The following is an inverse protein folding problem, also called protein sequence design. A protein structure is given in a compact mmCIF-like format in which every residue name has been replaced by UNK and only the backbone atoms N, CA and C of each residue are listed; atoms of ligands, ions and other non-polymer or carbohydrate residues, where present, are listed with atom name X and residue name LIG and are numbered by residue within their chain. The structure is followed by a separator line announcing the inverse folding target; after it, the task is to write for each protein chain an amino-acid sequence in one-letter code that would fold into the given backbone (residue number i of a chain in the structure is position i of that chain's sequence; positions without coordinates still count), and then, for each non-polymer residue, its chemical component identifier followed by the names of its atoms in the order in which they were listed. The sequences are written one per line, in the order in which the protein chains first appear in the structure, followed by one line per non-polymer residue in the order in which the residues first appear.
data_IF_129956078283
#
_entry.id   IF_129956078283
#
_cell.length_a   1.000
_cell.length_b   1.000
_cell.length_c   1.000
_cell.angle_alpha   90.00
_cell.angle_beta   90.00
_cell.angle_gamma   90.00
#
_symmetry.space_group_name_H-M   'P 1'
#
loop_
_entity.id
_entity.type
_entity.pdbx_description
1 polymer ?
#
# COMPACT_ATOMS: atom_id res chain seq x y z
N UNK A 1 -13.22 18.25 -25.82
CA UNK A 1 -12.52 17.36 -26.63
C UNK A 1 -12.10 16.82 -25.15
N UNK A 2 -12.45 15.16 -24.72
CA UNK A 2 -12.19 14.96 -23.54
C UNK A 2 -10.68 14.20 -22.93
N UNK A 3 -10.44 14.95 -22.12
CA UNK A 3 -8.90 14.83 -21.35
C UNK A 3 -9.44 13.06 -20.71
N UNK A 4 -9.87 12.29 -20.70
CA UNK A 4 -9.66 11.10 -19.80
C UNK A 4 -8.81 10.14 -20.40
N UNK A 5 -8.04 9.37 -19.87
CA UNK A 5 -7.33 8.72 -20.86
C UNK A 5 -5.16 8.98 -20.50
N UNK A 6 -5.41 9.55 -19.55
CA UNK A 6 -3.66 9.57 -18.96
C UNK A 6 -3.53 9.25 -17.69
N UNK A 7 -4.65 9.15 -16.62
CA UNK A 7 -4.56 8.41 -15.40
C UNK A 7 -4.65 7.09 -15.06
N UNK A 8 -3.86 6.73 -15.95
CA UNK A 8 -3.87 4.86 -15.78
C UNK A 8 -2.57 4.42 -15.35
N UNK A 9 -1.30 5.24 -15.73
CA UNK A 9 0.30 4.88 -15.70
C UNK A 9 0.95 5.98 -14.63
N UNK A 10 0.34 6.76 -14.94
CA UNK A 10 1.38 8.39 -14.71
C UNK A 10 1.03 8.64 -13.01
N UNK A 11 0.07 8.46 -12.46
CA UNK A 11 -0.17 8.46 -10.73
C UNK A 11 -0.55 7.44 -10.34
N UNK A 12 0.71 6.22 -10.74
CA UNK A 12 0.68 5.13 -8.98
C UNK A 12 1.34 5.55 -8.20
N UNK A 13 0.77 6.26 -7.42
CA UNK A 13 1.35 7.19 -6.01
C UNK A 13 1.70 6.61 -5.00
N UNK A 14 2.96 6.41 -4.86
CA UNK A 14 3.64 5.38 -4.31
C UNK A 14 2.55 4.30 -3.27
N UNK A 15 1.75 5.08 -2.17
CA UNK A 15 0.86 4.75 -1.62
C UNK A 15 0.07 3.47 -1.71
N UNK A 16 -0.49 3.41 -3.43
CA UNK A 16 -1.07 2.86 -3.99
C UNK A 16 -0.90 1.25 -4.42
N UNK A 17 0.51 0.89 -3.75
CA UNK A 17 1.40 0.14 -4.58
C UNK A 17 2.04 -0.76 -3.30
N UNK A 18 2.23 0.04 -2.09
CA UNK A 18 2.22 -0.75 -0.60
C UNK A 18 1.01 -1.22 -0.23
N UNK A 19 0.34 -0.56 0.10
CA UNK A 19 -1.26 -0.96 0.12
C UNK A 19 -1.92 -2.11 -0.83
N UNK A 20 -1.68 -1.90 -1.67
CA UNK A 20 -2.16 -3.08 -2.39
C UNK A 20 -1.09 -4.27 -2.39
N UNK A 21 0.14 -4.51 -2.26
CA UNK A 21 0.76 -5.49 -1.65
C UNK A 21 0.48 -6.19 -0.72
N UNK A 22 -0.22 -5.07 0.46
CA UNK A 22 -0.97 -5.48 1.89
C UNK A 22 -1.82 -6.07 1.62
N UNK A 23 -3.10 -6.00 0.91
CA UNK A 23 -4.33 -6.31 0.47
C UNK A 23 -4.13 -7.79 -0.12
N UNK A 24 -3.07 -7.90 -1.05
CA UNK A 24 -3.00 -9.29 -2.08
C UNK A 24 -2.03 -10.30 -1.44
N UNK A 25 -0.73 -9.75 -0.23
CA UNK A 25 -1.18 -11.17 0.55
C UNK A 25 -1.77 -11.42 1.67
N UNK A 26 -2.70 -10.58 2.40
CA UNK A 26 -3.38 -10.72 2.98
C UNK A 26 -4.91 -11.85 2.64
N UNK A 27 -5.44 -11.25 1.15
CA UNK A 27 -5.71 -12.32 0.66
C UNK A 27 -5.41 -14.07 0.50
N UNK A 28 -4.01 -14.40 0.32
CA UNK A 28 -3.53 -15.14 0.29
C UNK A 28 -2.64 -16.01 1.51
N UNK A 29 -2.80 -15.38 2.59
CA UNK A 29 -1.96 -15.61 4.04
C UNK A 29 -3.18 -16.32 4.70
N UNK A 30 -2.54 -17.46 4.69
CA UNK A 30 -3.77 -18.13 6.16
C UNK A 30 -3.68 -17.45 7.35
N UNK A 31 -2.74 -17.20 8.13
CA UNK A 31 -1.82 -16.17 8.99
C UNK A 31 -2.81 -14.99 9.45
N UNK A 32 -2.71 -14.04 8.01
CA UNK A 32 -3.01 -13.30 7.80
C UNK A 32 -5.19 -13.12 8.10
N UNK A 33 -5.28 -14.33 7.81
CA UNK A 33 -6.91 -14.33 7.73
C UNK A 33 -7.51 -15.46 8.96
N UNK A 34 -6.74 -15.91 9.89
CA UNK A 34 -6.75 -16.20 11.40
C UNK A 34 -6.48 -15.42 12.02
N UNK A 35 -7.72 -14.82 12.96
CA UNK A 35 -7.73 -14.27 14.13
C UNK A 35 -6.55 -14.81 15.31
N UNK A 36 -5.86 -13.59 15.96
CA UNK A 36 -4.93 -13.65 17.21
C UNK A 36 -3.74 -14.46 16.46
N UNK A 37 -3.78 -15.38 14.93
CA UNK A 37 -2.61 -14.74 14.83
C UNK A 37 -1.45 -13.62 14.27
N UNK A 38 -0.22 -13.79 14.03
CA UNK A 38 0.81 -13.12 13.91
C UNK A 38 1.34 -12.57 12.63
N UNK A 39 1.60 -12.53 11.68
CA UNK A 39 1.73 -12.66 10.54
C UNK A 39 3.60 -11.24 10.18
N UNK A 40 4.29 -11.71 10.60
CA UNK A 40 5.84 -11.27 10.31
C UNK A 40 5.56 -10.10 8.87
N UNK A 41 5.31 -10.83 7.75
CA UNK A 41 5.46 -10.21 6.62
C UNK A 41 4.26 -9.89 6.46
N UNK A 42 2.86 -9.50 6.64
CA UNK A 42 1.64 -8.59 6.75
C UNK A 42 2.14 -7.80 7.36
N UNK A 43 3.13 -7.67 8.78
CA UNK A 43 3.58 -6.48 9.48
C UNK A 43 4.58 -5.81 8.57
N UNK A 44 5.19 -6.12 7.76
CA UNK A 44 6.25 -5.44 7.64
C UNK A 44 5.35 -4.52 6.02
N UNK A 45 4.87 -4.94 5.43
CA UNK A 45 3.88 -4.70 4.01
C UNK A 45 3.01 -3.38 5.13
N UNK A 46 2.54 -3.75 6.26
CA UNK A 46 1.83 -2.29 6.93
C UNK A 46 2.97 -1.12 6.94
N UNK A 47 3.97 -1.55 7.61
CA UNK A 47 4.88 -0.66 7.92
C UNK A 47 5.37 0.16 7.14
N UNK A 48 5.55 -0.59 5.69
CA UNK A 48 6.20 0.23 4.23
C UNK A 48 5.19 1.30 4.10
N UNK A 49 3.87 0.52 4.41
CA UNK A 49 2.53 1.87 3.71
C UNK A 49 2.77 2.91 4.58
N UNK A 50 2.47 2.49 5.82
CA UNK A 50 2.30 3.73 6.87
C UNK A 50 3.72 4.65 7.08
N UNK A 51 5.26 4.29 6.62
CA UNK A 51 6.30 5.18 6.01
C UNK A 51 6.05 6.05 5.24
N UNK A 52 5.50 5.46 3.67
CA UNK A 52 4.89 6.61 2.82
C UNK A 52 3.58 7.20 3.01
N UNK A 53 2.69 6.37 3.98
CA UNK A 53 1.96 7.43 4.55
C UNK A 53 2.09 8.60 5.83
N UNK A 54 3.19 8.23 5.95
CA UNK A 54 4.09 9.40 7.13
C UNK A 54 5.06 10.77 5.92
N UNK A 55 5.54 10.07 5.14
CA UNK A 55 6.73 11.12 4.08
C UNK A 55 5.61 12.11 3.44
N UNK A 56 4.46 11.48 2.53
CA UNK A 56 3.75 12.39 1.98
C UNK A 56 2.66 13.44 3.24
N UNK A 57 2.47 12.72 4.44
CA UNK A 57 1.80 14.14 5.08
C UNK A 57 2.70 14.72 5.85
N UNK A 58 4.27 14.64 6.00
CA UNK A 58 4.95 15.46 6.25
C UNK A 58 5.44 16.31 5.77
N UNK A 59 4.71 16.94 4.29
CA UNK A 59 5.11 17.99 3.64
C UNK A 59 6.12 16.87 2.56
N UNK A 60 6.09 16.35 1.37
CA UNK A 60 7.32 16.23 0.62
C UNK A 60 8.02 16.77 0.24
N UNK A 61 8.57 17.82 1.08
CA UNK A 61 9.39 19.15 1.46
C UNK A 61 11.26 18.95 1.22
N UNK A 62 11.41 18.88 -0.16
CA UNK A 62 13.00 19.01 -0.59
C UNK A 62 13.21 20.62 -0.60
#
# INVERSE_FOLDING_TARGET
MTAVEQTSEETRAPFTDEWRAAIEHAAGCLACRTPGTVCREGQQLLRAYEEVARQTRSGGDE
#
